data_IF_403523586542
#
_entry.id   IF_403523586542
#
_cell.length_a   1.000
_cell.length_b   1.000
_cell.length_c   1.000
_cell.angle_alpha   90.00
_cell.angle_beta   90.00
_cell.angle_gamma   90.00
#
_symmetry.space_group_name_H-M   'P 1'
#
loop_
_entity.id
_entity.type
_entity.pdbx_description
1 polymer ?
#
# COMPACT_ATOMS: atom_id res chain seq x y z
N UNK A 1 16.36 10.52 9.30
CA UNK A 1 15.74 9.18 9.32
C UNK A 1 15.80 8.96 10.99
N UNK A 2 14.57 8.31 11.37
CA UNK A 2 14.45 7.74 12.76
C UNK A 2 14.57 6.32 12.65
N UNK A 3 14.89 6.13 13.76
CA UNK A 3 15.80 4.48 14.46
C UNK A 3 13.99 4.00 15.43
N UNK A 4 13.83 3.14 14.96
CA UNK A 4 13.18 2.03 16.05
C UNK A 4 13.29 0.48 16.25
N UNK A 5 13.28 -0.12 17.49
CA UNK A 5 14.06 -1.10 18.32
C UNK A 5 15.48 -1.72 18.14
N UNK A 6 15.87 -2.13 18.11
CA UNK A 6 17.48 -2.52 18.24
C UNK A 6 17.48 -2.80 20.09
N UNK A 7 16.37 -3.77 20.50
CA UNK A 7 16.73 -4.50 21.97
C UNK A 7 16.72 -5.79 21.64
N UNK A 8 17.14 -6.21 20.60
CA UNK A 8 17.43 -7.38 19.96
C UNK A 8 16.23 -8.43 19.86
N UNK A 9 14.88 -7.92 19.81
CA UNK A 9 13.54 -8.82 20.16
C UNK A 9 12.87 -8.65 18.54
N UNK A 10 13.17 -7.21 18.64
CA UNK A 10 12.41 -6.76 17.16
C UNK A 10 12.99 -5.35 16.53
N UNK A 11 12.85 -5.98 15.09
CA UNK A 11 12.91 -5.02 14.26
C UNK A 11 12.54 -5.58 12.83
N UNK A 12 12.35 -4.30 12.06
CA UNK A 12 12.19 -4.93 10.46
C UNK A 12 13.34 -6.08 9.80
N UNK A 13 13.30 -6.61 8.86
CA UNK A 13 14.06 -7.27 8.00
C UNK A 13 14.26 -7.19 6.92
N UNK A 14 15.55 -7.99 6.42
CA UNK A 14 15.40 -7.93 4.43
C UNK A 14 14.06 -8.33 4.02
N UNK A 15 13.87 -7.44 3.20
CA UNK A 15 12.44 -7.75 2.57
C UNK A 15 11.40 -6.57 3.02
N UNK A 16 11.90 -5.93 4.13
CA UNK A 16 10.76 -5.29 4.34
C UNK A 16 10.75 -3.44 4.15
N UNK A 17 12.28 -3.81 3.11
CA UNK A 17 11.81 -2.09 2.47
C UNK A 17 11.23 -1.47 2.01
N UNK A 18 11.10 0.01 2.40
CA UNK A 18 9.41 0.53 1.93
C UNK A 18 8.34 0.29 3.01
N UNK A 19 7.86 -0.63 4.03
CA UNK A 19 6.79 -1.09 4.82
C UNK A 19 7.19 0.67 5.95
N UNK A 20 5.51 0.63 5.76
CA UNK A 20 5.54 1.62 6.95
C UNK A 20 6.06 1.34 8.77
N UNK A 21 6.42 2.52 9.33
CA UNK A 21 6.63 2.45 10.69
C UNK A 21 5.29 3.02 11.29
N UNK A 22 4.47 2.46 11.81
CA UNK A 22 3.42 2.95 12.34
C UNK A 22 3.29 3.07 13.74
N UNK A 23 2.55 4.68 14.19
CA UNK A 23 2.77 4.92 15.39
C UNK A 23 1.24 5.02 16.05
N UNK A 24 0.62 4.71 17.20
CA UNK A 24 -0.28 5.65 17.52
C UNK A 24 -0.30 6.96 18.10
N UNK A 25 -0.82 7.84 17.76
CA UNK A 25 -0.80 8.74 18.38
C UNK A 25 -2.13 9.43 18.48
N UNK A 26 -2.60 9.91 19.35
CA UNK A 26 -4.39 10.40 20.23
C UNK A 26 -5.19 9.42 19.73
N UNK A 27 -5.04 8.29 19.63
CA UNK A 27 -5.63 6.98 19.26
C UNK A 27 -5.88 6.92 17.81
N UNK A 28 -5.21 7.29 17.00
CA UNK A 28 -5.18 7.42 15.16
C UNK A 28 -3.70 6.67 15.22
N UNK A 29 -3.84 5.45 14.19
CA UNK A 29 -2.09 4.75 13.40
C UNK A 29 -1.99 6.16 12.60
N UNK A 30 -0.89 6.64 12.63
CA UNK A 30 0.11 7.79 11.98
C UNK A 30 1.56 6.88 10.97
N UNK A 31 1.57 7.22 10.30
CA UNK A 31 2.82 6.51 9.31
C UNK A 31 4.41 7.54 9.80
N UNK A 32 5.22 7.53 10.21
CA UNK A 32 6.01 8.07 11.16
C UNK A 32 7.53 7.84 10.53
N UNK A 33 7.56 6.62 9.54
CA UNK A 33 8.80 6.23 8.98
C UNK A 33 7.96 5.40 7.68
N UNK A 34 9.49 5.35 6.97
CA UNK A 34 9.43 3.91 5.74
C UNK A 34 10.26 3.48 5.97
N UNK A 35 10.41 2.18 6.22
CA UNK A 35 11.79 1.35 6.05
C UNK A 35 12.95 1.72 5.26
N UNK A 36 13.72 1.82 5.46
CA UNK A 36 14.98 1.89 4.83
C UNK A 36 16.37 0.80 4.93
N UNK A 37 16.50 0.60 5.72
CA UNK A 37 17.70 -0.55 6.32
C UNK A 37 17.89 -0.92 6.96
N UNK A 38 18.12 -1.86 7.18
CA UNK A 38 18.31 -3.09 8.92
C UNK A 38 19.53 -3.72 8.72
N UNK A 39 20.13 -4.68 9.94
CA UNK A 39 21.56 -4.74 10.21
C UNK A 39 22.02 -5.28 9.01
N UNK A 40 23.00 -5.51 9.00
CA UNK A 40 23.76 -6.42 7.91
C UNK A 40 24.25 -8.04 8.71
N UNK A 41 24.03 -7.79 9.67
CA UNK A 41 24.02 -9.15 10.88
C UNK A 41 22.78 -10.02 10.61
N UNK A 42 21.58 -9.45 10.26
CA UNK A 42 20.62 -10.10 10.34
C UNK A 42 19.44 -9.94 11.23
N UNK A 43 18.67 -10.33 11.62
CA UNK A 43 17.37 -8.93 12.01
C UNK A 43 17.10 -9.88 13.87
N UNK A 44 16.62 -8.60 14.45
CA UNK A 44 16.80 -8.43 15.77
C UNK A 44 17.97 -8.38 16.43
N UNK A 45 18.81 -7.97 15.84
CA UNK A 45 20.26 -8.15 16.31
C UNK A 45 20.52 -6.54 17.76
N UNK A 46 20.81 -7.12 18.95
CA UNK A 46 20.93 -6.60 19.94
C UNK A 46 21.59 -5.07 19.63
N UNK A 47 21.26 -3.37 19.66
CA UNK A 47 21.93 -2.32 19.71
C UNK A 47 22.05 -2.04 18.14
N UNK A 48 21.05 -2.72 17.47
CA UNK A 48 21.31 -2.28 15.77
C UNK A 48 19.59 -2.44 15.40
N UNK A 49 19.77 -0.99 15.54
CA UNK A 49 17.80 -0.32 15.11
C UNK A 49 17.64 -0.75 13.79
N UNK A 50 16.30 -0.79 12.97
CA UNK A 50 15.79 -0.80 11.89
C UNK A 50 16.15 1.02 12.00
N UNK A 51 16.28 1.45 10.64
CA UNK A 51 16.04 2.50 10.33
C UNK A 51 15.39 2.77 8.89
N UNK A 52 14.73 4.24 9.27
CA UNK A 52 13.52 4.69 8.58
C UNK A 52 13.53 5.93 7.91
N UNK A 53 13.21 6.43 7.08
CA UNK A 53 13.06 7.63 6.46
C UNK A 53 11.97 8.29 7.16
N UNK A 54 12.32 9.35 7.60
CA UNK A 54 11.83 10.45 8.51
C UNK A 54 10.16 10.62 7.08
N UNK A 55 9.29 10.27 7.51
CA UNK A 55 8.16 10.87 6.92
C UNK A 55 7.42 12.37 7.11
N UNK A 56 7.77 12.97 8.26
CA UNK A 56 7.49 14.31 8.48
C UNK A 56 8.83 15.55 7.76
N UNK A 57 9.55 15.08 7.36
CA UNK A 57 10.72 15.58 6.84
C UNK A 57 10.00 15.94 5.18
N UNK A 58 9.26 14.70 4.19
CA UNK A 58 8.91 15.29 3.04
C UNK A 58 7.60 15.00 3.15
N UNK A 59 6.69 15.66 4.39
CA UNK A 59 5.07 16.03 3.88
C UNK A 59 4.87 16.73 3.04
N UNK A 60 5.81 17.87 2.82
CA UNK A 60 5.35 19.06 1.78
C UNK A 60 5.55 18.57 0.52
N UNK A 61 6.73 17.52 0.19
CA UNK A 61 6.60 16.25 -0.73
C UNK A 61 6.06 15.80 -1.34
N UNK A 62 5.14 15.43 -0.57
CA UNK A 62 3.98 14.49 -0.23
C UNK A 62 3.09 14.76 -1.22
N UNK A 63 2.79 15.92 -0.43
CA UNK A 63 1.37 16.89 -0.22
C UNK A 63 1.88 17.35 -1.93
N UNK A 64 2.74 17.86 -2.62
CA UNK A 64 2.78 18.55 -3.88
C UNK A 64 2.26 17.20 -4.51
N UNK A 65 2.93 16.14 -4.34
CA UNK A 65 3.34 15.02 -5.50
C UNK A 65 0.89 14.41 -5.46
N UNK A 66 0.85 14.11 -4.65
CA UNK A 66 -0.79 13.63 -4.59
C UNK A 66 -1.49 15.31 -5.03
N UNK A 67 -1.39 16.84 -5.12
CA UNK A 67 -1.93 17.68 -5.46
C UNK A 67 -2.30 17.25 -7.06
N UNK A 68 -0.51 16.88 -7.22
CA UNK A 68 -0.55 17.24 -8.93
C UNK A 68 -1.03 15.98 -9.89
N UNK A 69 -1.02 14.56 -9.26
CA UNK A 69 -1.50 13.65 -9.77
C UNK A 69 -2.83 13.29 -8.60
N UNK A 70 -3.64 13.99 -8.98
CA UNK A 70 -5.26 13.48 -8.24
C UNK A 70 -5.49 11.57 -8.78
N UNK A 71 -5.32 10.82 -7.74
CA UNK A 71 -5.64 10.05 -7.94
C UNK A 71 -7.54 9.79 -8.13
N UNK A 72 -7.27 9.91 -9.73
CA UNK A 72 -8.80 9.49 -10.10
C UNK A 72 -9.02 8.20 -9.43
N UNK A 73 -10.11 8.43 -8.48
CA UNK A 73 -11.11 7.53 -7.81
C UNK A 73 -11.94 7.75 -8.38
N UNK A 74 -12.11 6.84 -9.74
CA UNK A 74 -13.65 6.44 -10.51
C UNK A 74 -14.49 7.72 -10.77
N UNK A 75 -13.99 8.64 -11.75
CA UNK A 75 -15.07 10.12 -11.88
C UNK A 75 -14.69 9.76 -12.79
N UNK A 76 -14.51 8.61 -13.79
CA UNK A 76 -15.09 8.23 -15.53
C UNK A 76 -16.53 8.40 -15.51
N UNK A 77 -16.85 9.76 -15.58
CA UNK A 77 -18.12 10.01 -15.97
C UNK A 77 -18.22 9.17 -17.93
N UNK A 78 -18.83 8.27 -17.82
CA UNK A 78 -19.02 7.91 -19.05
C UNK A 78 -19.87 8.27 -20.16
N UNK A 79 -19.06 9.55 -20.35
CA UNK A 79 -19.68 10.12 -21.43
C UNK A 79 -18.50 10.15 -22.73
N UNK A 80 -18.69 9.06 -22.90
CA UNK A 80 -18.09 8.44 -24.91
C UNK A 80 -19.10 8.58 -25.33
N UNK A 81 -19.47 8.97 -26.11
CA UNK A 81 -20.71 8.72 -27.09
C UNK A 81 -19.78 8.10 -28.34
N UNK A 82 -19.47 6.60 -28.18
CA UNK A 82 -19.48 6.05 -29.14
C UNK A 82 -18.96 4.76 -29.17
N UNK A 83 -19.24 3.66 -29.91
CA UNK A 83 -18.79 2.44 -29.47
C UNK A 83 -19.65 1.95 -28.54
N UNK A 84 -20.96 0.97 -28.33
CA UNK A 84 -21.16 -0.02 -29.81
C UNK A 84 -22.26 -0.04 -30.31
N UNK A 85 -22.17 -0.15 -31.64
CA UNK A 85 -23.11 -0.12 -32.83
C UNK A 85 -22.65 -1.69 -33.48
N UNK A 86 -23.32 -2.75 -32.81
CA UNK A 86 -23.66 -4.17 -33.22
C UNK A 86 -24.69 -4.80 -32.45
N UNK A 87 -26.01 -5.43 -32.96
CA UNK A 87 -26.91 -5.88 -32.04
C UNK A 87 -27.16 -7.03 -31.38
N UNK A 88 -25.93 -7.48 -31.13
CA UNK A 88 -25.77 -8.98 -29.87
C UNK A 88 -24.78 -8.90 -29.02
N UNK A 89 -25.22 -8.70 -27.87
CA UNK A 89 -24.46 -9.32 -26.34
C UNK A 89 -23.80 -8.60 -25.84
N UNK A 90 -23.83 -7.61 -24.69
CA UNK A 90 -23.00 -7.86 -23.52
C UNK A 90 -24.11 -7.14 -22.53
N UNK A 91 -24.32 -7.87 -21.33
CA UNK A 91 -25.36 -7.87 -20.47
C UNK A 91 -24.86 -6.54 -19.26
N UNK A 92 -25.68 -5.87 -18.91
CA UNK A 92 -26.10 -4.59 -17.77
C UNK A 92 -24.57 -5.03 -16.52
N UNK A 93 -23.88 -5.88 -16.76
CA UNK A 93 -22.44 -5.90 -16.08
C UNK A 93 -21.61 -6.48 -16.62
N UNK A 94 -21.31 -5.73 -17.97
CA UNK A 94 -20.50 -6.25 -18.46
C UNK A 94 -19.73 -7.76 -18.80
N UNK A 95 -20.32 -8.62 -18.91
CA UNK A 95 -19.60 -9.74 -18.77
C UNK A 95 -19.77 -10.57 -20.11
N UNK A 96 -18.84 -11.17 -20.74
CA UNK A 96 -19.19 -12.04 -21.72
C UNK A 96 -19.88 -13.32 -21.59
N UNK A 97 -21.13 -13.58 -22.14
CA UNK A 97 -22.01 -14.65 -22.65
C UNK A 97 -21.31 -15.54 -23.39
N UNK A 98 -21.01 -16.80 -22.91
CA UNK A 98 -20.62 -17.75 -23.32
C UNK A 98 -19.13 -18.31 -23.83
N UNK A 99 -17.94 -17.82 -22.98
CA UNK A 99 -16.70 -18.39 -23.04
C UNK A 99 -15.90 -19.01 -21.62
N UNK A 100 -15.67 -20.15 -21.55
CA UNK A 100 -15.08 -20.39 -20.38
C UNK A 100 -13.57 -19.34 -19.64
N UNK A 101 -14.17 -18.54 -19.06
CA UNK A 101 -13.35 -17.47 -18.18
C UNK A 101 -12.21 -18.62 -17.32
N UNK A 102 -10.93 -18.40 -17.83
CA UNK A 102 -9.25 -18.32 -16.94
C UNK A 102 -9.80 -17.31 -16.14
N UNK A 103 -10.20 -17.81 -14.83
CA UNK A 103 -10.44 -16.64 -13.60
C UNK A 103 -8.73 -16.15 -13.58
N UNK A 104 -8.36 -15.02 -13.57
CA UNK A 104 -7.58 -14.40 -12.85
C UNK A 104 -7.59 -14.24 -11.61
N UNK A 105 -7.15 -14.60 -10.32
CA UNK A 105 -7.14 -14.69 -9.13
C UNK A 105 -7.59 -13.34 -8.41
N UNK A 106 -8.72 -12.74 -8.51
CA UNK A 106 -9.55 -11.87 -7.80
C UNK A 106 -9.15 -11.82 -6.29
N UNK A 107 -8.01 -11.11 -5.51
CA UNK A 107 -7.50 -11.10 -4.25
C UNK A 107 -8.39 -11.14 -3.76
N UNK A 108 -8.83 -11.52 -2.30
CA UNK A 108 -10.01 -11.74 -1.75
C UNK A 108 -9.50 -10.32 -0.69
N UNK A 109 -11.00 -9.42 -0.61
CA UNK A 109 -10.04 -7.89 -0.32
C UNK A 109 -10.37 -8.49 1.61
N UNK A 110 -9.98 -9.31 2.26
CA UNK A 110 -9.58 -9.69 3.48
C UNK A 110 -7.87 -9.34 3.78
N UNK A 111 -6.68 -8.80 2.85
CA UNK A 111 -5.68 -8.88 3.03
C UNK A 111 -4.76 -7.59 3.96
N UNK A 112 -5.68 -7.24 4.90
CA UNK A 112 -5.50 -6.09 5.63
C UNK A 112 -6.05 -6.38 7.20
N UNK A 113 -6.09 -7.61 7.76
CA UNK A 113 -6.13 -7.51 9.03
C UNK A 113 -4.66 -7.76 10.11
N UNK A 114 -4.43 -7.00 10.50
CA UNK A 114 -4.16 -7.25 12.03
C UNK A 114 -2.48 -8.37 12.06
N UNK A 115 -1.29 -7.12 11.92
CA UNK A 115 0.23 -7.07 12.75
C UNK A 115 -0.14 -6.29 14.25
N UNK A 116 -0.45 -6.79 15.32
CA UNK A 116 -0.35 -6.33 16.50
C UNK A 116 -1.66 -6.79 16.92
N UNK A 117 -1.74 -8.15 17.99
CA UNK A 117 -1.87 -8.66 19.22
C UNK A 117 -1.67 -10.08 19.30
N UNK A 118 -0.30 -9.49 19.78
CA UNK A 118 0.50 -10.47 20.91
C UNK A 118 1.88 -10.04 21.33
#
# INVERSE_FOLDING_TARGET
MVCAGGDGVRSGCQGDSGGPLNCAVNGQYQVHGVTSFVSSQGCNVARKPTVFTRVSAYISWINRKIAKNPFQVGAQSWSHPQLCHHPSGCDQHGDKVGGTSGRYPQAPPRAWRSFGEE
#
